data_IF_382354233065
#
_entry.id   IF_382354233065
#
_cell.length_a   1.000
_cell.length_b   1.000
_cell.length_c   1.000
_cell.angle_alpha   90.00
_cell.angle_beta   90.00
_cell.angle_gamma   90.00
#
_symmetry.space_group_name_H-M   'P 1'
#
loop_
_entity.id
_entity.type
_entity.pdbx_description
1 polymer ?
#
# COMPACT_ATOMS: atom_id res chain seq x y z
N UNK A 1 -11.33 -12.61 -68.04
CA UNK A 1 -9.76 -13.71 -68.36
C UNK A 1 -8.60 -12.85 -68.09
N UNK A 2 -8.53 -12.87 -66.68
CA UNK A 2 -7.08 -11.69 -65.97
C UNK A 2 -6.32 -12.68 -65.01
N UNK A 3 -7.25 -13.90 -64.41
CA UNK A 3 -7.04 -14.40 -62.83
C UNK A 3 -6.14 -16.02 -63.20
N UNK A 4 -5.75 -16.18 -64.22
CA UNK A 4 -4.65 -17.49 -64.25
C UNK A 4 -3.33 -17.16 -64.22
N UNK A 5 -2.75 -16.27 -64.52
CA UNK A 5 -1.40 -15.72 -64.98
C UNK A 5 -0.64 -15.59 -63.40
N UNK A 6 -0.99 -15.42 -62.04
CA UNK A 6 -0.83 -14.26 -60.88
C UNK A 6 -0.65 -16.31 -60.58
N UNK A 7 -1.41 -16.55 -61.00
CA UNK A 7 -1.85 -18.54 -60.04
C UNK A 7 -0.15 -19.04 -60.57
N UNK A 8 -0.16 -19.00 -61.77
CA UNK A 8 1.00 -19.98 -62.26
C UNK A 8 2.49 -19.12 -61.88
N UNK A 9 2.53 -17.59 -61.90
CA UNK A 9 4.11 -17.05 -61.43
C UNK A 9 4.22 -17.60 -60.13
N UNK A 10 3.32 -17.53 -59.27
CA UNK A 10 3.10 -18.02 -57.60
C UNK A 10 3.66 -19.83 -57.45
N UNK A 11 3.56 -20.27 -58.62
CA UNK A 11 3.30 -21.51 -58.43
C UNK A 11 5.15 -22.18 -58.99
N UNK A 12 5.68 -21.51 -59.78
CA UNK A 12 6.94 -21.50 -60.27
C UNK A 12 8.14 -20.80 -59.32
N UNK A 13 7.84 -19.98 -58.54
CA UNK A 13 8.67 -19.28 -57.55
C UNK A 13 8.20 -20.01 -55.93
N UNK A 14 7.68 -20.11 -55.77
CA UNK A 14 7.46 -21.01 -54.32
C UNK A 14 6.94 -20.26 -53.47
N UNK A 15 6.38 -18.56 -53.76
CA UNK A 15 6.32 -17.62 -53.20
C UNK A 15 4.49 -17.70 -52.56
N UNK A 16 4.17 -17.98 -51.92
CA UNK A 16 3.02 -18.13 -51.20
C UNK A 16 2.26 -16.61 -50.97
N UNK A 17 1.38 -16.62 -51.71
CA UNK A 17 0.15 -14.91 -51.27
C UNK A 17 -0.29 -15.49 -49.87
N UNK A 18 0.27 -14.88 -48.96
CA UNK A 18 -0.64 -14.50 -47.65
C UNK A 18 -1.88 -13.70 -48.02
N UNK A 19 -2.66 -14.33 -47.36
CA UNK A 19 -4.45 -13.66 -47.18
C UNK A 19 -3.66 -12.08 -46.32
N UNK A 20 -4.51 -11.09 -46.08
CA UNK A 20 -4.23 -10.05 -45.28
C UNK A 20 -4.51 -10.66 -44.07
N UNK A 21 -5.51 -11.51 -43.89
CA UNK A 21 -5.31 -12.13 -42.22
C UNK A 21 -4.46 -12.85 -41.96
N UNK A 22 -3.58 -13.68 -42.66
CA UNK A 22 -2.70 -14.26 -42.34
C UNK A 22 -1.25 -13.30 -42.28
N UNK A 23 -1.41 -12.38 -42.99
CA UNK A 23 -0.36 -10.79 -42.86
C UNK A 23 -0.36 -10.68 -41.38
N UNK A 24 -1.94 -10.68 -40.93
CA UNK A 24 -2.23 -9.85 -39.87
C UNK A 24 -1.21 -10.55 -38.47
N UNK A 25 -2.26 -11.98 -38.94
CA UNK A 25 -1.69 -12.83 -37.85
C UNK A 25 -0.18 -13.04 -37.53
N UNK A 26 0.78 -13.19 -38.92
CA UNK A 26 1.79 -12.99 -38.73
C UNK A 26 2.77 -11.98 -38.09
N UNK A 27 2.04 -10.64 -38.29
CA UNK A 27 2.52 -9.73 -38.03
C UNK A 27 2.72 -9.54 -36.44
N UNK A 28 1.14 -10.22 -35.97
CA UNK A 28 1.12 -10.28 -34.54
C UNK A 28 1.55 -11.03 -33.72
N UNK A 29 2.17 -12.48 -34.17
CA UNK A 29 2.68 -13.20 -33.46
C UNK A 29 4.42 -13.04 -33.95
N UNK A 30 4.87 -12.68 -34.87
CA UNK A 30 6.24 -12.21 -35.16
C UNK A 30 6.73 -11.19 -34.34
N UNK A 31 5.84 -10.34 -33.60
CA UNK A 31 6.11 -9.26 -32.17
C UNK A 31 6.27 -9.95 -31.25
N UNK A 32 7.13 -10.50 -30.83
CA UNK A 32 8.40 -11.11 -29.62
C UNK A 32 8.42 -9.60 -29.29
N UNK A 33 7.67 -8.66 -28.21
CA UNK A 33 7.30 -7.54 -27.54
C UNK A 33 8.00 -8.09 -26.39
N UNK A 34 9.00 -7.55 -26.03
CA UNK A 34 9.98 -7.31 -24.89
C UNK A 34 8.91 -6.85 -23.55
N UNK A 35 8.09 -7.22 -23.80
CA UNK A 35 6.35 -6.77 -22.88
C UNK A 35 6.50 -5.18 -23.12
N UNK A 36 7.09 -4.19 -23.28
CA UNK A 36 7.09 -2.79 -23.78
C UNK A 36 5.91 -2.70 -25.04
N UNK A 37 4.84 -1.99 -24.29
CA UNK A 37 3.24 -1.67 -25.00
C UNK A 37 2.89 -2.15 -25.73
N UNK A 38 3.21 -4.06 -24.76
CA UNK A 38 2.21 -4.92 -24.83
C UNK A 38 1.19 -5.20 -23.93
N UNK A 39 -0.71 -5.49 -24.08
CA UNK A 39 -1.71 -5.52 -23.00
C UNK A 39 -1.28 -7.05 -22.08
N UNK A 40 -0.20 -6.59 -21.19
CA UNK A 40 -0.23 -8.07 -20.26
C UNK A 40 -0.92 -7.74 -19.49
N UNK A 41 -1.74 -9.08 -18.95
CA UNK A 41 -2.46 -8.76 -17.51
C UNK A 41 -1.48 -8.93 -16.44
N UNK A 42 -1.92 -8.02 -15.40
CA UNK A 42 -1.68 -8.37 -14.02
C UNK A 42 -1.53 -9.69 -13.70
N UNK A 43 -0.54 -10.21 -12.72
CA UNK A 43 -0.49 -11.61 -12.01
C UNK A 43 -1.97 -11.66 -11.82
N UNK A 44 -1.97 -10.71 -10.86
CA UNK A 44 -2.93 -10.89 -9.86
C UNK A 44 -4.27 -10.96 -10.58
N UNK A 45 -4.66 -10.49 -12.32
CA UNK A 45 -5.81 -10.13 -12.76
C UNK A 45 -7.11 -11.14 -12.76
N UNK A 46 -6.86 -12.05 -12.79
CA UNK A 46 -7.93 -13.37 -12.52
C UNK A 46 -8.39 -13.50 -11.44
N UNK A 47 -7.64 -13.33 -10.11
CA UNK A 47 -8.10 -13.27 -8.94
C UNK A 47 -9.10 -12.03 -8.49
N UNK A 48 -8.30 -11.26 -9.00
CA UNK A 48 -9.51 -9.75 -9.05
C UNK A 48 -11.12 -10.33 -9.75
N UNK A 49 -10.77 -10.20 -10.96
CA UNK A 49 -12.24 -10.48 -11.83
C UNK A 49 -13.32 -12.05 -11.29
N UNK A 50 -12.18 -12.52 -10.66
CA UNK A 50 -13.35 -13.89 -10.16
C UNK A 50 -13.57 -13.68 -8.57
N UNK A 51 -13.32 -12.93 -7.77
CA UNK A 51 -13.52 -12.31 -6.73
C UNK A 51 -12.93 -13.23 -5.65
N UNK A 52 -11.75 -13.86 -6.09
CA UNK A 52 -11.07 -14.56 -5.02
C UNK A 52 -9.40 -14.54 -4.75
N UNK A 53 -9.47 -12.66 -5.18
CA UNK A 53 -8.25 -11.75 -4.32
C UNK A 53 -8.50 -11.79 -3.17
N UNK A 54 -7.32 -12.07 -2.39
CA UNK A 54 -7.61 -11.60 -0.79
C UNK A 54 -6.62 -10.45 -0.53
N UNK A 55 -7.38 -9.26 -0.36
CA UNK A 55 -6.50 -8.06 0.63
C UNK A 55 -6.10 -8.19 2.18
N UNK A 56 -5.51 -7.49 2.86
CA UNK A 56 -4.79 -7.88 3.95
C UNK A 56 -6.04 -7.71 4.95
N UNK A 57 -7.25 -7.14 4.59
CA UNK A 57 -8.15 -7.59 5.76
C UNK A 57 -9.16 -8.23 5.79
N UNK A 58 -8.83 -9.11 4.57
CA UNK A 58 -9.71 -10.73 4.02
C UNK A 58 -8.71 -11.96 5.27
N UNK A 59 -7.33 -11.32 5.44
CA UNK A 59 -6.60 -12.27 6.39
C UNK A 59 -6.72 -12.38 7.85
N UNK A 60 -7.29 -13.51 8.02
CA UNK A 60 -7.32 -13.66 9.67
C UNK A 60 -6.19 -12.97 10.25
N UNK A 61 -5.94 -12.29 11.07
CA UNK A 61 -5.05 -12.29 11.69
C UNK A 61 -4.81 -13.56 12.99
N UNK A 62 -3.65 -13.23 13.58
CA UNK A 62 -3.25 -14.69 14.55
C UNK A 62 -4.14 -14.65 15.64
N UNK A 63 -4.07 -15.72 16.66
CA UNK A 63 -4.94 -15.34 17.79
C UNK A 63 -3.80 -14.55 18.90
N UNK A 64 -4.64 -13.49 19.37
CA UNK A 64 -4.35 -13.13 20.67
C UNK A 64 -3.71 -11.64 19.52
N UNK A 65 -4.05 -11.42 18.80
CA UNK A 65 -3.21 -9.96 17.82
C UNK A 65 -3.99 -8.79 18.28
N UNK A 66 -3.10 -8.01 18.44
CA UNK A 66 -3.32 -6.69 19.29
C UNK A 66 -3.94 -5.67 18.28
N UNK A 67 -4.39 -4.42 18.43
CA UNK A 67 -4.78 -3.00 17.57
C UNK A 67 -3.96 -2.23 18.24
N UNK A 68 -3.71 -1.51 17.42
CA UNK A 68 -2.56 -0.34 17.42
C UNK A 68 -4.06 1.26 16.89
N UNK A 69 -3.51 1.74 17.79
CA UNK A 69 -4.33 3.11 17.49
C UNK A 69 -3.19 4.19 17.96
N UNK A 70 -2.66 5.28 17.16
CA UNK A 70 -2.50 6.73 17.58
C UNK A 70 -3.15 7.69 18.71
N UNK A 71 -2.74 8.24 19.53
CA UNK A 71 -2.97 9.66 20.26
C UNK A 71 -2.74 11.22 19.07
N UNK A 72 -3.18 11.93 18.60
CA UNK A 72 -2.76 12.91 18.00
C UNK A 72 -3.04 14.20 18.36
N UNK A 73 -2.14 14.93 18.02
CA UNK A 73 -2.24 16.77 18.43
C UNK A 73 -3.63 16.69 17.82
N UNK A 74 -4.14 17.67 18.71
CA UNK A 74 -5.43 18.53 18.03
C UNK A 74 -4.48 20.26 18.29
N UNK A 75 -3.85 20.39 18.06
CA UNK A 75 -3.46 21.92 17.63
C UNK A 75 -2.51 21.92 16.44
N UNK A 76 -2.51 22.79 16.02
CA UNK A 76 -1.82 23.10 14.58
C UNK A 76 -0.29 23.45 15.05
N UNK A 77 0.18 24.26 15.87
CA UNK A 77 1.51 24.32 16.62
C UNK A 77 1.18 24.84 17.92
N UNK A 78 2.53 24.34 18.81
CA UNK A 78 2.71 24.08 19.94
C UNK A 78 3.25 23.70 20.82
N UNK A 79 4.14 23.79 22.09
CA UNK A 79 5.12 23.17 23.08
C UNK A 79 4.39 22.41 24.05
N UNK A 80 4.20 20.86 23.64
CA UNK A 80 3.72 19.92 24.84
C UNK A 80 4.39 20.17 26.23
N UNK A 81 3.44 20.82 27.36
CA UNK A 81 3.43 20.69 28.30
C UNK A 81 3.81 19.42 29.32
N UNK A 82 2.67 19.17 29.29
CA UNK A 82 2.80 17.50 30.08
C UNK A 82 1.93 16.63 29.12
N UNK A 83 2.29 15.37 28.90
CA UNK A 83 1.90 13.99 28.29
C UNK A 83 1.48 12.92 29.89
N UNK A 84 -0.09 13.25 30.14
CA UNK A 84 -1.04 12.15 30.74
C UNK A 84 -1.82 11.38 30.73
N UNK A 85 -1.03 9.89 30.41
CA UNK A 85 -2.16 8.86 29.80
C UNK A 85 -2.38 8.39 30.96
N UNK A 86 -2.62 8.51 32.33
CA UNK A 86 -3.26 7.60 33.17
C UNK A 86 -4.39 6.75 32.87
N UNK A 87 -5.17 7.36 32.58
CA UNK A 87 -6.74 7.28 32.02
C UNK A 87 -6.31 5.54 30.62
N UNK A 88 -5.54 6.39 29.90
CA UNK A 88 -4.87 5.54 28.97
C UNK A 88 -4.83 4.42 29.30
N UNK A 89 -3.78 4.33 30.16
CA UNK A 89 -3.17 2.98 30.40
C UNK A 89 -4.40 1.91 31.65
N UNK A 90 -4.98 2.51 32.13
CA UNK A 90 -6.13 2.17 33.02
C UNK A 90 -7.49 1.75 31.85
N UNK A 91 -7.60 2.49 30.68
CA UNK A 91 -8.87 1.78 29.93
C UNK A 91 -8.51 0.55 29.81
N UNK A 92 -10.20 0.17 29.34
CA UNK A 92 -11.02 -1.50 29.32
C UNK A 92 -10.33 -1.75 28.24
N UNK A 93 -9.37 -3.45 28.20
CA UNK A 93 -8.74 -4.15 27.11
C UNK A 93 -7.64 -3.20 26.53
N UNK A 94 -6.80 -1.99 27.13
CA UNK A 94 -5.26 -1.74 26.73
C UNK A 94 -4.59 -2.71 27.62
N UNK A 95 -3.53 -2.76 26.35
CA UNK A 95 -2.48 -3.69 26.69
C UNK A 95 -0.86 -3.01 26.88
N UNK A 96 -0.83 -1.83 26.42
CA UNK A 96 0.47 -1.21 26.34
C UNK A 96 -0.35 -0.02 25.90
N UNK A 97 0.98 1.15 26.35
CA UNK A 97 0.83 2.56 25.63
C UNK A 97 2.23 2.97 25.75
N UNK A 98 2.95 3.50 24.42
CA UNK A 98 3.85 3.49 23.94
C UNK A 98 4.36 5.10 23.63
N UNK A 99 5.08 5.62 24.43
CA UNK A 99 5.79 6.89 24.01
C UNK A 99 7.84 7.06 23.42
N UNK A 100 7.67 8.20 22.27
CA UNK A 100 8.53 8.28 21.56
C UNK A 100 10.23 7.23 22.77
N UNK A 101 10.07 7.59 24.02
CA UNK A 101 11.43 7.03 24.52
C UNK A 101 11.20 5.47 24.65
N UNK A 102 10.32 4.97 24.47
CA UNK A 102 10.20 3.37 24.52
C UNK A 102 10.13 2.76 23.07
N UNK A 103 10.91 3.98 22.20
CA UNK A 103 10.45 3.05 20.79
C UNK A 103 12.12 2.93 20.63
N UNK A 104 12.60 1.46 20.24
CA UNK A 104 14.39 1.19 19.80
C UNK A 104 14.86 2.11 18.81
N UNK A 105 16.23 2.47 19.07
CA UNK A 105 16.56 3.00 17.58
C UNK A 105 16.62 4.42 17.05
N UNK A 106 17.03 4.81 16.31
CA UNK A 106 15.99 6.00 15.37
C UNK A 106 14.98 6.26 15.18
N UNK A 107 14.69 7.62 16.07
CA UNK A 107 13.56 8.25 16.33
C UNK A 107 12.70 8.76 15.12
N UNK A 108 13.92 9.90 14.33
CA UNK A 108 13.88 10.68 12.85
C UNK A 108 13.96 9.71 12.19
N UNK A 109 12.73 9.63 11.08
CA UNK A 109 12.32 8.71 9.73
C UNK A 109 12.90 9.33 8.29
N UNK A 110 13.20 10.70 8.46
CA UNK A 110 13.63 11.70 7.38
C UNK A 110 14.43 10.90 6.54
N UNK A 111 13.88 10.47 5.06
CA UNK A 111 15.15 9.90 4.15
C UNK A 111 16.19 10.37 3.56
N UNK A 112 16.09 11.50 4.06
CA UNK A 112 16.78 12.42 2.97
C UNK A 112 17.54 13.70 4.15
N UNK A 113 16.41 14.53 4.69
CA UNK A 113 16.89 15.32 5.84
C UNK A 113 16.27 15.14 7.25
N UNK A 114 17.11 14.99 8.14
CA UNK A 114 16.63 15.00 9.69
C UNK A 114 15.32 16.32 9.83
N UNK A 115 14.62 15.50 10.66
CA UNK A 115 13.68 16.48 11.13
C UNK A 115 12.00 15.79 11.01
N UNK A 116 12.20 14.55 10.86
CA UNK A 116 10.48 14.13 10.63
C UNK A 116 10.56 12.67 11.88
N UNK A 117 10.45 13.30 12.97
CA UNK A 117 9.90 12.92 14.41
C UNK A 117 9.00 11.78 13.83
N UNK A 118 9.27 10.14 14.53
CA UNK A 118 8.01 9.67 14.30
C UNK A 118 7.02 9.89 15.47
N UNK A 119 7.14 10.39 16.70
CA UNK A 119 6.47 10.75 17.54
C UNK A 119 6.99 12.22 18.20
N UNK A 120 6.09 13.06 18.74
CA UNK A 120 6.65 14.10 19.28
C UNK A 120 6.39 13.93 20.75
N UNK A 121 7.81 14.18 21.98
CA UNK A 121 7.71 14.31 22.78
C UNK A 121 7.34 15.56 23.64
N UNK A 122 7.33 15.20 25.31
CA UNK A 122 6.68 16.11 26.04
C UNK A 122 8.41 17.38 25.82
N UNK A 123 8.10 18.67 26.17
CA UNK A 123 8.80 19.76 25.91
C UNK A 123 9.45 20.11 24.75
N UNK A 124 8.80 19.20 23.55
CA UNK A 124 9.19 19.34 22.11
C UNK A 124 7.82 20.32 21.62
N UNK A 125 8.38 20.94 20.26
CA UNK A 125 7.08 21.85 19.39
C UNK A 125 6.48 20.42 18.33
N UNK A 126 5.03 20.87 18.77
CA UNK A 126 3.42 20.23 17.73
C UNK A 126 3.64 20.96 16.42
N UNK A 127 4.12 20.56 14.99
CA UNK A 127 4.49 20.98 13.99
C UNK A 127 3.02 21.33 13.13
N UNK A 128 2.12 20.44 13.26
CA UNK A 128 0.99 20.38 12.54
C UNK A 128 -0.02 19.56 13.34
N UNK A 129 -0.99 19.84 12.85
CA UNK A 129 -2.57 19.59 13.20
C UNK A 129 -2.11 17.29 12.98
N UNK A 130 -2.60 16.97 14.17
CA UNK A 130 -2.20 15.58 13.96
C UNK A 130 -1.27 14.71 13.80
N UNK A 131 -0.14 15.50 14.38
CA UNK A 131 1.07 14.77 14.93
C UNK A 131 0.76 13.82 15.77
N UNK A 132 1.98 12.70 15.85
CA UNK A 132 1.77 11.74 16.45
C UNK A 132 2.11 11.99 17.75
N UNK A 133 1.85 11.35 19.10
CA UNK A 133 2.35 11.99 20.64
C UNK A 133 2.36 10.80 20.69
N UNK A 134 1.45 9.71 21.30
CA UNK A 134 1.87 8.40 21.48
C UNK A 134 0.88 7.52 20.63
N UNK A 135 1.24 6.27 21.26
CA UNK A 135 0.53 4.72 20.75
C UNK A 135 -0.30 3.86 21.83
N UNK A 136 -1.54 3.23 21.22
CA UNK A 136 -1.58 2.83 22.20
C UNK A 136 -2.48 1.25 21.70
N UNK A 137 -1.72 0.25 22.27
CA UNK A 137 -2.38 -1.27 22.01
C UNK A 137 -3.40 -2.06 22.54
N UNK A 138 -4.26 -2.54 21.98
CA UNK A 138 -5.69 -2.91 23.12
C UNK A 138 -5.81 -3.99 22.15
N UNK A 139 -6.71 -5.12 22.81
CA UNK A 139 -7.63 -6.21 22.34
C UNK A 139 -8.45 -6.39 21.49
N UNK A 140 -8.98 -4.99 21.05
CA UNK A 140 -10.07 -4.36 19.94
C UNK A 140 -9.50 -3.11 19.31
N UNK A 141 -9.61 -2.95 17.94
CA UNK A 141 -9.70 -1.81 17.44
C UNK A 141 -10.45 -0.58 17.50
N UNK A 142 -11.53 -0.74 18.44
CA UNK A 142 -12.36 -0.25 19.32
C UNK A 142 -11.80 0.31 20.40
N UNK A 143 -11.53 -0.56 21.02
CA UNK A 143 -11.14 -0.20 22.55
C UNK A 143 -9.59 0.96 22.45
N UNK A 144 -8.67 0.10 21.90
CA UNK A 144 -7.34 1.28 21.65
C UNK A 144 -7.43 2.24 20.43
N UNK A 145 -8.74 2.70 19.74
CA UNK A 145 -9.42 4.12 19.49
C UNK A 145 -10.38 4.64 20.87
N UNK A 146 -10.71 4.07 21.30
CA UNK A 146 -11.64 4.89 22.51
C UNK A 146 -10.31 5.45 23.70
N UNK A 147 -9.74 4.66 24.05
CA UNK A 147 -8.79 4.75 25.13
C UNK A 147 -7.33 5.70 24.73
N UNK A 148 -7.48 5.84 23.07
CA UNK A 148 -6.18 6.66 22.57
C UNK A 148 -6.87 8.45 22.85
N UNK A 149 -8.20 8.36 22.81
CA UNK A 149 -9.02 9.67 22.98
C UNK A 149 -8.81 10.23 24.38
N UNK A 150 -8.52 9.46 25.13
CA UNK A 150 -8.42 9.41 26.98
C UNK A 150 -7.46 10.29 27.29
N UNK A 151 -6.12 10.32 26.02
CA UNK A 151 -5.21 11.36 26.51
C UNK A 151 -5.40 12.37 26.32
N UNK A 152 -5.03 12.67 27.67
CA UNK A 152 -4.98 14.49 27.60
C UNK A 152 -2.78 15.30 27.76
N UNK A 153 -3.07 15.80 26.47
CA UNK A 153 -1.77 16.42 26.47
C UNK A 153 -2.01 18.02 26.70
#
# INVERSE_FOLDING_TARGET
MGSSWIARLTFLLGLKIMSREELLVEATQGRRSDGLGMPISHESAEKHVSGSALYVDDINGPENMLYGYVGLSEIARGTIKKIDLTHVRSAEGVVDVVLLADVPGETDIGPVYPGDPIMVNSDDEVEFHGQVIFAVAANSQLLARKAARMGIV
#
